data_IF_624118522771
#
_entry.id   IF_624118522771
#
_cell.length_a   1.000
_cell.length_b   1.000
_cell.length_c   1.000
_cell.angle_alpha   90.00
_cell.angle_beta   90.00
_cell.angle_gamma   90.00
#
_symmetry.space_group_name_H-M   'P 1'
#
loop_
_entity.id
_entity.type
_entity.pdbx_description
1 polymer ?
#
# COMPACT_ATOMS: atom_id res chain seq x y z
N UNK A 1 52.43 21.81 -0.55
CA UNK A 1 51.55 22.01 -0.09
C UNK A 1 50.56 21.12 -0.65
N UNK A 2 50.65 19.60 0.55
CA UNK A 2 50.10 18.86 -0.32
C UNK A 2 48.30 18.50 0.10
N UNK A 3 47.40 18.57 -0.14
CA UNK A 3 46.38 17.72 0.66
C UNK A 3 46.10 16.40 0.86
N UNK A 4 45.81 16.24 2.03
CA UNK A 4 45.50 14.92 2.21
C UNK A 4 43.92 14.63 1.96
N UNK A 5 43.66 13.62 0.89
CA UNK A 5 42.85 12.41 1.17
C UNK A 5 41.44 12.87 1.49
N UNK A 6 41.00 13.26 0.50
CA UNK A 6 39.40 13.36 0.56
C UNK A 6 38.55 12.15 -0.23
N UNK A 7 39.47 11.08 -0.38
CA UNK A 7 38.76 10.22 -0.91
C UNK A 7 38.45 8.78 -0.22
N UNK A 8 39.34 8.79 0.75
CA UNK A 8 39.29 7.77 2.38
C UNK A 8 38.32 8.03 3.25
N UNK A 9 38.19 9.41 3.34
CA UNK A 9 36.97 9.95 4.26
C UNK A 9 35.26 9.66 3.62
N UNK A 10 35.19 9.53 2.22
CA UNK A 10 34.35 9.37 1.76
C UNK A 10 33.96 7.72 1.56
N UNK A 11 34.88 6.81 1.58
CA UNK A 11 34.28 5.45 1.64
C UNK A 11 34.57 4.79 2.91
N UNK A 12 34.97 5.53 3.96
CA UNK A 12 35.01 5.43 5.35
C UNK A 12 32.96 5.72 5.87
N UNK A 13 32.73 6.69 4.92
CA UNK A 13 31.45 7.26 5.08
C UNK A 13 30.32 6.49 4.71
N UNK A 14 30.63 5.81 3.62
CA UNK A 14 29.79 4.78 2.21
C UNK A 14 29.62 3.87 3.49
N UNK A 15 30.49 2.91 3.69
CA UNK A 15 30.65 1.71 4.53
C UNK A 15 29.57 2.14 6.20
N UNK A 16 30.37 3.19 6.34
CA UNK A 16 29.17 3.43 8.02
C UNK A 16 27.46 3.64 7.94
N UNK A 17 27.35 4.16 6.23
CA UNK A 17 26.14 4.22 6.06
C UNK A 17 25.41 2.74 5.69
N UNK A 18 26.17 1.84 5.02
CA UNK A 18 25.57 0.67 4.82
C UNK A 18 24.94 -0.08 6.05
N UNK A 19 25.91 0.37 6.95
CA UNK A 19 25.98 -0.31 8.52
C UNK A 19 25.15 0.02 9.13
N UNK A 20 24.19 1.45 9.15
CA UNK A 20 23.12 2.01 9.65
C UNK A 20 22.00 1.50 8.88
N UNK A 21 22.15 0.81 7.40
CA UNK A 21 20.95 0.69 6.88
C UNK A 21 20.87 -0.72 6.88
N UNK A 22 21.86 -1.44 7.45
CA UNK A 22 21.52 -2.53 7.82
C UNK A 22 20.77 -2.89 9.17
N UNK A 23 21.35 -1.74 10.09
CA UNK A 23 20.37 -1.58 11.65
C UNK A 23 19.46 -0.94 11.36
N UNK A 24 18.74 -0.29 10.57
CA UNK A 24 17.20 0.17 10.07
C UNK A 24 16.71 -0.75 9.58
N UNK A 25 17.11 -1.60 8.76
CA UNK A 25 16.33 -2.74 8.38
C UNK A 25 15.85 -3.72 9.07
N UNK A 26 17.18 -3.85 9.77
CA UNK A 26 16.96 -5.00 10.72
C UNK A 26 15.73 -4.56 12.26
N UNK A 27 15.76 -3.14 12.38
CA UNK A 27 14.79 -2.62 13.45
C UNK A 27 13.30 -2.33 12.63
N UNK A 28 13.19 -1.94 11.50
CA UNK A 28 11.81 -1.72 11.02
C UNK A 28 11.95 -3.69 10.78
N UNK A 29 12.05 -4.64 10.28
CA UNK A 29 11.56 -5.70 10.26
C UNK A 29 11.25 -6.31 12.00
N UNK A 30 11.82 -6.28 13.18
CA UNK A 30 11.83 -6.26 14.28
C UNK A 30 10.45 -5.46 14.76
N UNK A 31 10.32 -4.00 14.49
CA UNK A 31 9.25 -3.31 14.37
C UNK A 31 7.67 -4.16 13.70
N UNK A 32 7.96 -4.43 12.11
CA UNK A 32 7.05 -5.09 11.72
C UNK A 32 6.39 -6.58 12.04
N UNK A 33 7.53 -7.49 12.61
CA UNK A 33 7.00 -8.53 13.32
C UNK A 33 6.42 -8.11 15.13
N UNK A 34 6.80 -7.13 15.63
CA UNK A 34 6.07 -6.73 16.95
C UNK A 34 4.97 -6.12 16.67
N UNK A 35 4.36 -5.71 15.75
CA UNK A 35 2.88 -5.05 14.91
C UNK A 35 2.42 -5.91 14.63
N UNK A 36 3.16 -7.29 14.01
CA UNK A 36 2.20 -8.42 13.91
C UNK A 36 1.40 -8.89 14.84
N UNK A 37 2.45 -9.05 16.38
CA UNK A 37 2.39 -9.50 17.40
C UNK A 37 1.50 -8.80 18.80
N UNK A 38 1.06 -7.43 18.15
CA UNK A 38 0.42 -6.56 18.81
C UNK A 38 -0.92 -6.97 19.23
N UNK A 39 -1.23 -7.93 20.37
CA UNK A 39 -2.26 -8.15 20.90
C UNK A 39 -3.18 -7.10 21.41
N UNK A 40 -4.80 -7.05 21.24
CA UNK A 40 -5.36 -6.40 21.65
C UNK A 40 -6.09 -7.33 22.84
N UNK A 41 -5.54 -6.27 23.88
CA UNK A 41 -6.33 -6.52 25.52
C UNK A 41 -7.80 -6.09 25.42
N UNK A 42 -8.68 -7.11 25.89
CA UNK A 42 -10.19 -6.54 25.92
C UNK A 42 -10.05 -6.40 27.49
N UNK A 43 -11.16 -5.54 27.94
CA UNK A 43 -10.84 -5.35 29.42
C UNK A 43 -11.30 -6.25 30.60
N UNK A 44 -11.83 -7.51 29.91
CA UNK A 44 -12.03 -9.05 31.04
C UNK A 44 -10.68 -9.23 30.94
N UNK A 45 -9.65 -9.13 30.12
CA UNK A 45 -8.05 -9.88 30.25
C UNK A 45 -8.17 -11.17 29.00
N UNK A 46 -9.04 -11.31 28.46
CA UNK A 46 -8.68 -11.68 27.15
C UNK A 46 -7.75 -11.49 26.53
N UNK A 47 -7.14 -12.72 25.98
CA UNK A 47 -5.90 -11.71 24.59
C UNK A 47 -6.13 -12.65 23.39
N UNK A 48 -6.48 -11.44 22.56
CA UNK A 48 -6.85 -11.76 21.03
C UNK A 48 -5.64 -11.87 20.46
N UNK A 49 -5.27 -12.67 20.23
CA UNK A 49 -4.47 -13.42 19.24
C UNK A 49 -5.14 -12.65 18.12
N UNK A 50 -4.34 -12.29 16.96
CA UNK A 50 -4.90 -11.62 16.05
C UNK A 50 -4.58 -13.31 15.14
N UNK A 51 -5.94 -13.99 14.70
CA UNK A 51 -5.98 -14.83 14.00
C UNK A 51 -5.18 -14.82 13.10
N UNK A 52 -3.96 -15.85 12.96
CA UNK A 52 -3.05 -15.59 11.66
C UNK A 52 -3.44 -16.44 10.64
N UNK A 53 -4.97 -16.35 10.65
CA UNK A 53 -5.60 -17.23 9.54
C UNK A 53 -6.90 -16.86 8.73
N UNK A 54 -7.45 -15.48 9.33
CA UNK A 54 -8.62 -14.97 8.54
C UNK A 54 -8.07 -13.98 7.88
N UNK A 55 -8.23 -14.94 6.62
CA UNK A 55 -7.47 -14.66 5.34
C UNK A 55 -8.64 -13.11 5.11
N UNK A 56 -7.61 -11.88 5.40
CA UNK A 56 -8.62 -10.59 4.56
C UNK A 56 -9.34 -10.68 3.74
N UNK A 57 -11.11 -10.79 3.59
CA UNK A 57 -11.58 -10.62 2.31
C UNK A 57 -11.70 -9.71 1.39
N UNK A 58 -10.86 -10.04 0.43
CA UNK A 58 -10.71 -8.93 -0.66
C UNK A 58 -10.56 -9.73 -2.10
N UNK A 59 -11.05 -8.39 -3.35
CA UNK A 59 -11.34 -8.96 -4.44
C UNK A 59 -9.51 -8.58 -5.33
N UNK A 60 -9.47 -9.39 -6.25
CA UNK A 60 -8.17 -8.68 -7.11
C UNK A 60 -8.51 -8.31 -8.32
N UNK A 61 -7.65 -7.15 -8.31
CA UNK A 61 -7.74 -6.28 -9.76
C UNK A 61 -6.79 -6.15 -10.15
N UNK A 62 -6.42 -6.31 -11.84
CA UNK A 62 -5.77 -5.98 -12.41
C UNK A 62 -5.41 -4.55 -12.98
N UNK A 63 -4.38 -3.95 -13.01
CA UNK A 63 -3.88 -2.62 -13.12
C UNK A 63 -2.22 -2.47 -13.62
N UNK A 64 -1.96 -2.05 -14.32
CA UNK A 64 -0.74 -1.43 -14.39
C UNK A 64 0.25 -3.00 -14.84
N UNK A 65 -0.22 -3.91 -15.39
CA UNK A 65 0.32 -5.05 -15.44
C UNK A 65 0.91 -5.59 -14.68
N UNK A 66 -0.16 -5.75 -13.19
CA UNK A 66 0.25 -5.68 -11.83
C UNK A 66 -0.93 -6.47 -11.33
N UNK A 67 -1.52 -7.56 -10.15
CA UNK A 67 -2.46 -8.04 -9.51
C UNK A 67 -2.60 -6.99 -8.40
N UNK A 68 -3.50 -6.18 -8.18
CA UNK A 68 -3.56 -5.49 -6.44
C UNK A 68 -4.54 -6.65 -5.43
N UNK A 69 -4.70 -6.69 -4.45
CA UNK A 69 -5.27 -6.72 -3.26
C UNK A 69 -6.48 -5.73 -2.74
N UNK A 70 -7.87 -5.61 -2.87
CA UNK A 70 -8.55 -4.67 -2.95
C UNK A 70 -9.61 -4.83 -2.47
N UNK A 71 -10.49 -4.02 -1.58
CA UNK A 71 -11.99 -4.42 -1.11
C UNK A 71 -13.07 -3.32 -2.00
N UNK A 72 -14.26 -3.72 -2.23
CA UNK A 72 -14.93 -2.48 -2.48
C UNK A 72 -15.10 -1.86 -1.47
N UNK A 73 -14.91 -0.02 -1.93
CA UNK A 73 -15.38 1.00 -0.89
C UNK A 73 -16.98 0.98 -0.31
N UNK A 74 -17.25 1.35 0.63
CA UNK A 74 -18.96 1.10 1.13
C UNK A 74 -18.93 2.41 0.60
N UNK A 75 -20.69 2.36 -0.13
CA UNK A 75 -21.05 3.70 -0.34
C UNK A 75 -20.98 4.65 0.34
N UNK A 76 -20.86 4.93 1.49
CA UNK A 76 -21.01 6.30 2.56
C UNK A 76 -19.03 6.34 2.45
N UNK A 77 -18.29 5.77 2.15
CA UNK A 77 -16.89 6.04 2.11
C UNK A 77 -16.81 6.84 0.18
N UNK A 78 -17.22 6.08 -0.66
CA UNK A 78 -17.14 6.88 -2.15
C UNK A 78 -17.94 7.87 -1.72
N UNK A 79 -18.76 8.17 -1.42
CA UNK A 79 -19.73 9.36 -1.11
C UNK A 79 -18.36 10.75 -0.25
N UNK A 80 -17.60 10.05 0.96
CA UNK A 80 -16.93 10.83 1.69
C UNK A 80 -15.52 11.35 0.99
N UNK A 81 -15.98 10.33 0.22
CA UNK A 81 -14.07 10.14 -0.82
C UNK A 81 -14.46 11.41 -1.89
N UNK A 82 -15.51 11.30 -2.33
CA UNK A 82 -16.01 12.34 -3.60
C UNK A 82 -15.83 13.95 -3.33
N UNK A 83 -16.22 14.12 -1.75
CA UNK A 83 -16.88 15.62 -1.09
C UNK A 83 -15.08 15.46 -0.83
N UNK A 84 -14.34 15.41 -0.10
CA UNK A 84 -12.64 15.68 0.08
C UNK A 84 -11.87 15.49 -0.88
N UNK A 85 -12.31 14.50 -2.37
CA UNK A 85 -11.43 15.07 -3.89
C UNK A 85 -12.74 15.88 -4.60
N UNK A 86 -12.75 16.41 -3.71
CA UNK A 86 -13.46 17.79 -5.04
C UNK A 86 -12.78 18.84 -4.93
N UNK A 87 -13.16 19.70 -6.17
CA UNK A 87 -11.99 20.40 -6.59
C UNK A 87 -12.17 22.00 -5.33
N UNK A 88 -12.85 21.95 -5.08
CA UNK A 88 -13.18 22.65 -3.79
C UNK A 88 -12.64 22.81 -2.67
N UNK A 89 -12.18 20.91 -2.13
CA UNK A 89 -11.23 21.02 -1.29
C UNK A 89 -9.72 21.63 -1.35
N UNK A 90 -9.15 21.57 -0.18
CA UNK A 90 -7.65 22.03 0.27
C UNK A 90 -6.86 20.96 -0.40
N UNK A 91 -5.86 21.10 -0.88
CA UNK A 91 -5.06 20.10 -1.54
C UNK A 91 -4.50 19.12 -1.00
N UNK A 92 -4.18 19.60 0.48
CA UNK A 92 -4.15 18.58 1.64
C UNK A 92 -4.70 17.69 2.35
N UNK A 93 -6.02 17.96 2.33
CA UNK A 93 -7.18 17.12 2.30
C UNK A 93 -7.65 16.28 1.18
N UNK A 94 -7.10 16.64 -0.14
CA UNK A 94 -7.30 15.31 -1.21
C UNK A 94 -6.06 14.47 -1.04
N UNK A 95 -4.99 14.91 -0.69
CA UNK A 95 -3.98 14.18 -1.14
C UNK A 95 -4.20 13.27 0.40
N UNK A 96 -4.82 13.48 1.44
CA UNK A 96 -4.90 12.55 2.95
C UNK A 96 -6.26 11.60 2.35
N UNK A 97 -6.72 12.40 1.89
CA UNK A 97 -8.08 11.60 1.62
C UNK A 97 -7.80 9.98 0.75
N UNK A 98 -7.08 10.38 -0.15
CA UNK A 98 -6.69 9.47 -1.23
C UNK A 98 -5.94 8.37 -1.22
N UNK A 99 -4.90 8.83 0.34
CA UNK A 99 -4.07 7.95 0.84
C UNK A 99 -4.69 6.88 1.95
N UNK A 100 -5.91 7.64 2.89
CA UNK A 100 -6.68 6.86 3.69
C UNK A 100 -7.23 5.79 2.69
N UNK A 101 -7.68 6.22 2.07
CA UNK A 101 -8.75 5.15 1.44
C UNK A 101 -8.56 4.05 0.73
N UNK A 102 -6.83 4.11 -0.14
CA UNK A 102 -6.20 3.48 -0.05
C UNK A 102 -5.75 2.19 0.94
N UNK A 103 -5.09 2.78 1.84
CA UNK A 103 -4.89 2.29 3.14
C UNK A 103 -5.55 1.44 3.50
N UNK A 104 -6.98 1.57 3.45
CA UNK A 104 -8.09 1.04 4.15
C UNK A 104 -8.87 0.02 3.19
N UNK A 105 -8.56 -0.10 1.94
CA UNK A 105 -9.02 -0.73 0.97
C UNK A 105 -8.14 -1.62 0.14
N UNK A 106 -6.57 -1.61 0.26
CA UNK A 106 -6.08 -2.56 -0.23
C UNK A 106 -5.24 -3.47 0.83
N UNK A 107 -4.47 -4.78 0.36
CA UNK A 107 -4.07 -5.27 1.48
C UNK A 107 -2.52 -4.70 1.61
N UNK A 108 -2.16 -5.04 2.58
CA UNK A 108 -0.42 -4.91 3.38
C UNK A 108 0.12 -4.55 2.43
N UNK A 109 0.80 -5.89 1.72
CA UNK A 109 1.21 -6.00 0.76
C UNK A 109 1.20 -5.27 -0.54
N UNK A 110 -0.44 -5.02 -1.26
CA UNK A 110 -0.48 -4.06 -2.43
C UNK A 110 -0.23 -2.82 -2.16
N UNK A 111 -0.64 -2.19 -0.80
CA UNK A 111 -0.02 -0.82 -0.51
C UNK A 111 1.40 -0.40 -0.31
N UNK A 112 2.19 -1.10 0.20
CA UNK A 112 3.51 -0.77 0.31
C UNK A 112 4.04 -1.24 -1.10
N UNK A 113 3.94 -2.21 -2.12
CA UNK A 113 4.30 -2.43 -3.08
C UNK A 113 3.76 -0.74 -3.97
N UNK A 114 2.68 -0.42 -3.72
CA UNK A 114 2.19 0.99 -4.52
C UNK A 114 3.00 2.15 -4.13
N UNK A 115 3.41 2.14 -2.52
CA UNK A 115 4.36 3.29 -2.31
C UNK A 115 5.68 2.95 -2.57
N UNK A 116 6.10 1.96 -2.76
CA UNK A 116 7.54 1.45 -3.50
C UNK A 116 7.49 2.26 -4.57
N UNK A 117 6.92 1.96 -5.71
CA UNK A 117 6.59 2.29 -6.71
C UNK A 117 6.76 3.62 -6.91
N UNK A 118 5.62 4.19 -6.25
CA UNK A 118 5.73 5.58 -6.25
C UNK A 118 6.56 6.52 -5.89
N UNK A 119 7.73 6.31 -4.83
CA UNK A 119 9.21 6.77 -4.33
C UNK A 119 10.32 5.83 -5.38
N UNK A 120 9.99 5.05 -5.81
CA UNK A 120 11.57 4.91 -6.87
C UNK A 120 11.72 5.22 -7.95
N UNK A 121 12.64 6.17 -8.18
CA UNK A 121 12.68 7.16 -9.52
C UNK A 121 13.26 6.37 -10.59
N UNK A 122 13.62 4.62 -10.37
CA UNK A 122 13.84 3.95 -11.43
C UNK A 122 12.59 2.50 -11.68
N UNK A 123 11.82 3.11 -11.31
CA UNK A 123 10.31 2.09 -11.63
C UNK A 123 10.58 1.31 -12.82
N UNK A 124 10.89 0.08 -12.88
CA UNK A 124 11.19 -0.62 -13.89
C UNK A 124 9.77 -1.33 -14.86
N UNK A 125 8.87 -0.60 -14.36
CA UNK A 125 7.36 -0.56 -14.98
C UNK A 125 7.06 0.51 -15.36
N UNK A 126 7.64 1.87 -15.26
CA UNK A 126 7.19 2.84 -15.89
C UNK A 126 6.55 4.01 -14.69
N UNK A 127 6.64 5.26 -14.83
CA UNK A 127 6.83 6.07 -13.65
C UNK A 127 5.01 5.88 -13.81
N UNK A 128 4.76 6.08 -12.20
CA UNK A 128 3.09 5.79 -11.97
C UNK A 128 2.88 7.04 -11.30
N UNK A 129 2.33 7.25 -12.01
CA UNK A 129 1.76 9.10 -12.27
C UNK A 129 0.23 9.49 -11.75
N UNK A 130 0.43 10.51 -11.64
CA UNK A 130 -0.74 10.93 -10.50
C UNK A 130 -2.08 10.36 -11.74
N UNK A 131 -2.21 10.98 -13.08
CA UNK A 131 -3.36 9.73 -13.85
C UNK A 131 -3.71 8.89 -13.01
N UNK A 132 -2.71 7.62 -13.27
CA UNK A 132 -2.68 6.44 -13.19
C UNK A 132 -3.43 6.20 -11.73
N UNK A 133 -3.12 6.85 -10.33
CA UNK A 133 -3.36 6.71 -9.36
C UNK A 133 -5.22 6.93 -9.37
N UNK A 134 -5.35 7.84 -10.23
CA UNK A 134 -6.83 8.45 -10.19
C UNK A 134 -7.64 7.00 -10.89
N UNK A 135 -6.98 6.69 -11.95
CA UNK A 135 -7.37 5.23 -12.49
C UNK A 135 -7.76 4.15 -11.79
N UNK A 136 -6.64 3.82 -11.11
CA UNK A 136 -6.36 3.07 -9.59
C UNK A 136 -7.54 3.30 -8.80
N UNK A 137 -7.53 4.64 -8.49
CA UNK A 137 -9.40 4.63 -7.45
C UNK A 137 -10.99 4.75 -7.92
N UNK A 138 -10.79 5.03 -9.56
CA UNK A 138 -11.69 4.94 -10.31
C UNK A 138 -12.10 2.55 -10.13
N UNK A 139 -11.43 2.09 -10.70
CA UNK A 139 -11.61 1.22 -10.88
C UNK A 139 -11.36 0.52 -9.30
N UNK A 140 -11.25 0.82 -8.15
CA UNK A 140 -11.05 -0.03 -7.03
C UNK A 140 -12.59 0.34 -6.32
N UNK A 141 -13.24 1.93 -6.98
CA UNK A 141 -14.36 2.07 -6.53
C UNK A 141 -16.04 1.41 -7.27
N UNK A 142 -15.18 0.77 -8.68
CA UNK A 142 -15.88 0.26 -9.51
C UNK A 142 -16.28 -1.36 -9.24
N UNK A 143 -15.51 -1.80 -8.38
CA UNK A 143 -14.70 -3.46 -8.03
C UNK A 143 -16.45 -4.02 -7.99
N UNK A 144 -16.61 -5.43 -8.48
CA UNK A 144 -17.76 -5.88 -8.59
C UNK A 144 -18.70 -5.01 -8.91
N UNK A 145 -18.69 -4.34 -9.99
CA UNK A 145 -19.83 -3.44 -10.67
C UNK A 145 -19.70 -4.09 -12.32
N UNK A 146 -19.01 -4.70 -12.60
CA UNK A 146 -18.44 -5.82 -14.12
C UNK A 146 -20.00 -6.74 -13.81
N UNK A 147 -21.03 -6.91 -14.62
CA UNK A 147 -21.67 -7.83 -15.00
C UNK A 147 -21.14 -9.33 -14.85
N UNK A 148 -21.72 -10.13 -14.39
CA UNK A 148 -21.15 -11.62 -13.78
C UNK A 148 -21.29 -12.30 -15.82
N UNK A 149 -19.82 -12.18 -15.83
CA UNK A 149 -19.25 -13.10 -17.32
C UNK A 149 -18.84 -14.53 -16.72
N UNK A 150 -20.07 -14.77 -15.87
CA UNK A 150 -20.61 -16.65 -15.84
C UNK A 150 -20.91 -17.31 -17.59
N UNK A 151 -19.90 -17.93 -18.08
CA UNK A 151 -20.56 -19.07 -18.86
C UNK A 151 -21.12 -19.80 -18.32
N UNK A 152 -22.31 -19.79 -18.37
CA UNK A 152 -23.72 -20.80 -18.18
C UNK A 152 -23.27 -22.17 -18.55
N UNK A 153 -22.96 -22.97 -18.00
CA UNK A 153 -22.62 -24.10 -18.15
C UNK A 153 -23.77 -25.12 -18.70
N UNK A 154 -24.39 -24.82 -19.46
CA UNK A 154 -25.08 -25.67 -19.85
C UNK A 154 -24.84 -27.33 -19.55
N UNK A 155 -25.89 -27.97 -18.73
CA UNK A 155 -26.10 -28.82 -18.25
C UNK A 155 -26.71 -29.41 -18.99
N UNK A 156 -27.01 -29.73 -20.67
CA UNK A 156 -27.54 -30.53 -21.31
C UNK A 156 -27.23 -32.32 -20.84
N UNK A 157 -27.70 -33.12 -19.88
CA UNK A 157 -28.32 -34.59 -19.83
C UNK A 157 -29.62 -35.00 -19.09
#
# INVERSE_FOLDING_TARGET
MQAPDSTDDLAAKAEELDREEARLKKERAALAKKRKSAVVLEEDGTVIQPDEDEEWPHDTLEFADETWEVRKPKTQAIVMFSINSSKNAPQEVQTNATFKLLRNHMSEASYDRLTERMMDPDDAKGEFTPQMMGDLMAKIATIGTSRPIQPSRNSAK
#
